data_IF_709738821600
#
_entry.id   IF_709738821600
#
_cell.length_a   1.000
_cell.length_b   1.000
_cell.length_c   1.000
_cell.angle_alpha   90.00
_cell.angle_beta   90.00
_cell.angle_gamma   90.00
#
_symmetry.space_group_name_H-M   'P 1'
#
loop_
_entity.id
_entity.type
_entity.pdbx_description
1 polymer ?
#
# COMPACT_ATOMS: atom_id res chain seq x y z
N UNK A 1 26.36 35.00 32.08
CA UNK A 1 25.39 34.68 31.43
C UNK A 1 25.28 34.41 30.26
N UNK A 2 26.46 34.00 29.45
CA UNK A 2 26.60 34.13 27.65
C UNK A 2 26.64 32.58 27.59
N UNK A 3 27.37 32.06 28.58
CA UNK A 3 27.80 30.65 28.22
C UNK A 3 26.29 29.65 28.50
N UNK A 4 25.96 29.98 29.25
CA UNK A 4 24.59 29.23 29.64
C UNK A 4 23.35 29.13 28.82
N UNK A 5 22.94 30.13 27.49
CA UNK A 5 22.48 30.05 26.38
C UNK A 5 23.17 29.70 25.28
N UNK A 6 24.44 29.68 25.42
CA UNK A 6 24.91 28.81 24.07
C UNK A 6 25.12 27.29 24.54
N UNK A 7 25.58 26.54 25.70
CA UNK A 7 24.80 25.38 26.15
C UNK A 7 23.47 24.56 25.78
N UNK A 8 22.83 25.79 25.84
CA UNK A 8 20.69 26.04 25.63
C UNK A 8 20.74 24.97 23.96
N UNK A 9 21.32 26.35 23.54
CA UNK A 9 21.24 26.32 22.15
C UNK A 9 21.76 25.29 21.00
N UNK A 10 22.98 24.50 21.94
CA UNK A 10 23.77 23.24 21.38
C UNK A 10 23.46 21.94 21.71
N UNK A 11 22.59 21.86 23.28
CA UNK A 11 21.73 20.85 23.32
C UNK A 11 20.21 20.57 22.97
N UNK A 12 20.02 21.54 22.35
CA UNK A 12 18.70 21.86 20.99
C UNK A 12 18.55 21.47 20.19
N UNK A 13 20.07 21.68 19.69
CA UNK A 13 20.57 21.10 18.14
C UNK A 13 20.66 19.26 17.74
N UNK A 14 21.34 19.31 18.96
CA UNK A 14 21.52 17.59 19.05
C UNK A 14 20.39 16.81 19.06
N UNK A 15 19.62 17.29 19.83
CA UNK A 15 18.16 17.03 20.09
C UNK A 15 17.59 16.67 18.67
N UNK A 16 17.68 17.33 17.78
CA UNK A 16 16.47 17.46 16.58
C UNK A 16 17.61 16.72 15.03
N UNK A 17 19.06 16.78 15.61
CA UNK A 17 19.79 15.70 14.83
C UNK A 17 19.53 13.88 15.50
N UNK A 18 19.05 13.83 16.37
CA UNK A 18 18.69 12.19 17.00
C UNK A 18 17.27 12.21 17.05
N UNK A 19 16.29 13.11 16.53
CA UNK A 19 15.01 13.06 16.30
C UNK A 19 14.66 12.58 14.84
N UNK A 20 15.23 12.50 14.03
CA UNK A 20 15.03 12.40 12.35
C UNK A 20 14.81 10.96 11.92
N UNK A 21 15.43 9.89 12.72
CA UNK A 21 15.08 8.89 12.55
C UNK A 21 13.97 7.87 12.64
N UNK A 22 12.91 8.41 12.09
CA UNK A 22 11.50 8.24 12.31
C UNK A 22 11.60 6.77 11.08
N UNK A 23 11.01 5.29 11.89
CA UNK A 23 11.18 3.94 11.08
C UNK A 23 9.30 4.66 9.97
N UNK A 24 9.85 4.89 8.57
CA UNK A 24 8.85 4.44 7.42
C UNK A 24 8.31 3.42 7.62
N UNK A 25 7.20 3.38 8.59
CA UNK A 25 6.05 2.31 8.63
C UNK A 25 5.57 2.20 7.28
N UNK A 26 6.31 0.98 6.46
CA UNK A 26 5.34 0.39 5.05
C UNK A 26 3.70 0.14 5.00
N UNK A 27 2.83 1.14 4.88
CA UNK A 27 1.58 0.79 4.81
C UNK A 27 1.06 -0.56 4.66
N UNK A 28 1.18 -1.65 4.88
CA UNK A 28 0.28 -2.98 4.39
C UNK A 28 -0.47 -2.63 3.74
N UNK A 29 -0.40 -3.37 2.38
CA UNK A 29 -1.83 -2.66 1.66
C UNK A 29 -2.93 -4.14 1.96
N UNK A 30 -3.76 -3.63 2.58
CA UNK A 30 -5.40 -3.91 2.90
C UNK A 30 -5.81 -5.46 2.08
N UNK A 31 -5.87 -6.23 2.64
CA UNK A 31 -6.18 -7.78 2.45
C UNK A 31 -7.49 -7.64 2.49
N UNK A 32 -8.15 -7.25 1.20
CA UNK A 32 -9.55 -7.82 0.97
C UNK A 32 -10.12 -9.07 0.15
N UNK A 33 -11.07 -9.58 0.84
CA UNK A 33 -11.51 -10.89 0.62
C UNK A 33 -12.39 -10.70 -0.23
N UNK A 34 -12.71 -11.16 -2.35
CA UNK A 34 -13.25 -11.51 -3.15
C UNK A 34 -13.78 -12.95 -3.26
N UNK A 35 -15.31 -12.94 -2.63
CA UNK A 35 -16.12 -13.84 -3.26
C UNK A 35 -16.77 -13.98 -4.66
N UNK A 36 -15.79 -15.12 -5.61
CA UNK A 36 -16.33 -15.22 -6.64
C UNK A 36 -17.25 -16.78 -7.20
N UNK A 37 -18.06 -16.43 -7.85
CA UNK A 37 -18.95 -17.19 -8.50
C UNK A 37 -18.80 -18.22 -9.70
N UNK A 38 -18.42 -19.39 -9.55
CA UNK A 38 -17.98 -20.18 -10.67
C UNK A 38 -18.96 -20.46 -11.59
N UNK A 39 -18.30 -20.27 -12.66
CA UNK A 39 -18.92 -19.91 -14.24
C UNK A 39 -19.52 -18.87 -14.26
N UNK A 40 -18.80 -17.66 -13.51
CA UNK A 40 -19.09 -16.12 -13.48
C UNK A 40 -18.12 -15.17 -13.86
N UNK A 41 -18.08 -14.35 -14.41
CA UNK A 41 -17.86 -13.41 -14.74
C UNK A 41 -18.19 -12.16 -13.79
N UNK A 42 -17.32 -11.62 -13.48
CA UNK A 42 -17.47 -10.46 -12.44
C UNK A 42 -16.22 -9.10 -12.83
N UNK A 43 -17.06 -8.08 -12.36
CA UNK A 43 -16.06 -7.05 -12.93
C UNK A 43 -15.90 -5.94 -11.47
N UNK A 44 -14.68 -6.26 -11.50
CA UNK A 44 -14.46 -5.13 -10.11
C UNK A 44 -13.88 -3.96 -10.15
N UNK A 45 -14.48 -3.05 -9.52
CA UNK A 45 -13.78 -1.45 -10.07
C UNK A 45 -12.93 -1.24 -8.58
N UNK A 46 -12.12 -0.55 -8.97
CA UNK A 46 -11.35 0.47 -7.80
C UNK A 46 -11.54 1.54 -7.95
N UNK A 47 -11.19 2.39 -6.55
CA UNK A 47 -11.27 3.78 -6.77
C UNK A 47 -10.19 4.38 -7.17
N UNK A 48 -8.62 3.73 -7.30
CA UNK A 48 -7.78 4.46 -7.54
C UNK A 48 -6.99 3.07 -8.74
N UNK A 49 -6.22 4.31 -9.85
CA UNK A 49 -5.43 2.62 -10.73
C UNK A 49 -4.54 1.49 -9.70
N UNK A 50 -4.60 0.47 -10.57
CA UNK A 50 -4.01 -0.50 -10.01
C UNK A 50 -2.34 -0.65 -10.82
N UNK A 51 -1.42 -0.71 -10.43
CA UNK A 51 -0.23 -0.94 -10.91
C UNK A 51 0.25 -2.51 -11.31
N UNK A 52 -0.84 -3.04 -10.91
CA UNK A 52 0.07 -4.90 -11.12
C UNK A 52 -1.34 -6.06 -11.19
N UNK A 53 -1.45 -6.81 -11.79
CA UNK A 53 -2.35 -7.92 -11.88
C UNK A 53 -1.78 -9.34 -11.57
N UNK A 54 -2.04 -9.79 -10.78
CA UNK A 54 -1.25 -11.32 -10.23
C UNK A 54 -2.33 -12.29 -10.09
N UNK A 55 -2.44 -13.46 -10.62
CA UNK A 55 -3.28 -14.35 -10.76
C UNK A 55 -2.19 -15.52 -9.89
N UNK A 56 -2.96 -15.68 -8.68
CA UNK A 56 -2.00 -17.03 -8.15
C UNK A 56 -2.18 -18.38 -8.23
N UNK A 57 -3.45 -18.70 -8.80
CA UNK A 57 -3.75 -20.37 -9.49
C UNK A 57 -4.42 -19.87 -10.41
N UNK A 58 -4.03 -20.13 -11.98
CA UNK A 58 -4.77 -20.07 -12.78
C UNK A 58 -5.92 -20.93 -13.33
N UNK A 59 -5.69 -21.90 -12.44
CA UNK A 59 -6.71 -23.10 -12.27
C UNK A 59 -8.56 -22.71 -11.79
N UNK A 60 -8.05 -21.48 -11.27
CA UNK A 60 -9.31 -21.44 -10.06
C UNK A 60 -10.04 -19.73 -10.56
N UNK A 61 -8.98 -18.84 -11.19
CA UNK A 61 -9.63 -18.20 -11.88
C UNK A 61 -8.60 -17.03 -12.97
N UNK A 62 -9.79 -16.72 -13.94
CA UNK A 62 -8.18 -15.18 -14.78
C UNK A 62 -8.74 -13.78 -14.11
N UNK A 63 -8.20 -13.09 -14.36
CA UNK A 63 -8.03 -11.90 -14.60
C UNK A 63 -7.90 -11.28 -15.75
N UNK A 64 -8.75 -10.19 -16.39
CA UNK A 64 -8.59 -9.71 -17.41
C UNK A 64 -8.49 -8.01 -16.79
N UNK A 65 -7.83 -7.25 -17.49
CA UNK A 65 -7.76 -5.49 -17.78
C UNK A 65 -8.88 -5.13 -19.00
N UNK A 66 -9.48 -4.22 -18.12
CA UNK A 66 -10.33 -3.50 -18.71
C UNK A 66 -10.18 -2.51 -19.30
N UNK A 67 -9.76 -1.67 -17.62
CA UNK A 67 -9.43 -0.17 -18.10
C UNK A 67 -8.38 -0.22 -16.62
N UNK A 68 -7.61 0.94 -16.19
CA UNK A 68 -6.65 0.79 -14.89
C UNK A 68 -7.24 1.18 -14.23
N UNK A 69 -8.39 1.10 -13.60
CA UNK A 69 -9.24 1.40 -12.86
C UNK A 69 -10.54 0.22 -12.63
N UNK A 70 -10.59 -0.86 -13.40
CA UNK A 70 -11.21 -2.22 -13.91
C UNK A 70 -10.59 -3.27 -14.46
N UNK A 71 -11.13 -4.24 -13.25
CA UNK A 71 -10.58 -5.64 -13.61
C UNK A 71 -12.00 -6.59 -13.79
N UNK A 72 -11.95 -7.44 -15.17
CA UNK A 72 -13.18 -8.56 -15.12
C UNK A 72 -12.20 -9.76 -14.47
N UNK A 73 -12.52 -10.05 -13.40
CA UNK A 73 -12.49 -11.79 -13.13
C UNK A 73 -13.46 -12.70 -13.37
N UNK A 74 -12.65 -13.98 -13.68
CA UNK A 74 -13.92 -14.81 -14.26
C UNK A 74 -13.31 -16.13 -13.17
N UNK A 75 -14.63 -16.88 -12.59
CA UNK A 75 -14.25 -17.74 -11.98
C UNK A 75 -14.07 -19.03 -12.70
N UNK A 76 -12.91 -20.11 -12.51
CA UNK A 76 -12.89 -21.43 -13.07
C UNK A 76 -13.25 -22.31 -11.91
N UNK A 77 -13.30 -23.50 -12.41
CA UNK A 77 -13.53 -24.90 -12.14
C UNK A 77 -12.42 -25.40 -11.32
#
# INVERSE_FOLDING_TARGET
MRHLRAALTLALAVAILLGASAPATAQEPGLVRLDLTIGKSQVINLKDPFNRVSVANPAIADAFVVTPTQILVHGKA
#
